data_IF_143083123503
#
_entry.id   IF_143083123503
#
_cell.length_a   1.000
_cell.length_b   1.000
_cell.length_c   1.000
_cell.angle_alpha   90.00
_cell.angle_beta   90.00
_cell.angle_gamma   90.00
#
_symmetry.space_group_name_H-M   'P 1'
#
loop_
_entity.id
_entity.type
_entity.pdbx_description
1 polymer ?
#
# COMPACT_ATOMS: atom_id res chain seq x y z
N UNK A 1 -8.42 -55.50 27.23
CA UNK A 1 -8.52 -54.57 26.75
C UNK A 1 -8.81 -53.23 27.20
N UNK A 2 -7.71 -52.28 27.17
CA UNK A 2 -7.30 -50.87 27.32
C UNK A 2 -7.23 -49.98 26.47
N UNK A 3 -8.51 -49.47 25.74
CA UNK A 3 -8.20 -48.63 24.71
C UNK A 3 -7.69 -47.24 25.12
N UNK A 4 -5.86 -47.23 24.52
CA UNK A 4 -5.76 -45.60 24.53
C UNK A 4 -6.43 -44.70 23.55
N UNK A 5 -6.66 -43.93 23.91
CA UNK A 5 -7.75 -42.85 23.41
C UNK A 5 -6.30 -42.07 22.77
N UNK A 6 -5.76 -41.48 21.51
CA UNK A 6 -5.07 -40.95 21.06
C UNK A 6 -5.74 -39.72 20.43
N UNK A 7 -5.56 -38.51 21.63
CA UNK A 7 -6.37 -37.30 21.57
C UNK A 7 -5.01 -36.55 20.23
N UNK A 8 -5.76 -36.39 18.89
CA UNK A 8 -4.80 -35.58 17.63
C UNK A 8 -5.41 -33.88 18.23
N UNK A 9 -4.38 -33.70 18.43
CA UNK A 9 -4.71 -32.41 18.79
C UNK A 9 -4.17 -31.46 17.09
N UNK A 10 -5.21 -31.23 17.04
CA UNK A 10 -5.01 -30.95 14.76
C UNK A 10 -4.68 -29.59 15.20
N UNK A 11 -3.45 -28.83 15.12
CA UNK A 11 -3.45 -27.49 15.53
C UNK A 11 -3.83 -26.54 14.54
N UNK A 12 -4.68 -26.12 14.73
CA UNK A 12 -5.56 -25.16 13.46
C UNK A 12 -4.78 -23.86 13.51
N UNK A 13 -3.95 -23.85 12.10
CA UNK A 13 -3.11 -22.77 11.77
C UNK A 13 -4.09 -21.65 11.69
N UNK A 14 -4.88 -21.07 12.47
CA UNK A 14 -5.81 -19.53 11.65
C UNK A 14 -4.90 -18.70 10.91
N UNK A 15 -5.32 -18.59 9.39
CA UNK A 15 -4.87 -17.73 8.76
C UNK A 15 -4.55 -15.96 9.27
N UNK A 16 -4.12 -15.28 10.08
CA UNK A 16 -4.59 -14.26 10.55
C UNK A 16 -4.94 -13.48 9.56
N UNK A 17 -5.94 -12.58 9.51
CA UNK A 17 -6.59 -11.56 8.24
C UNK A 17 -5.26 -10.83 8.10
N UNK A 18 -4.85 -10.90 6.71
CA UNK A 18 -3.61 -9.87 6.29
C UNK A 18 -3.66 -8.47 6.59
N UNK A 19 -3.23 -7.99 7.81
CA UNK A 19 -3.53 -7.17 8.02
C UNK A 19 -1.93 -5.99 7.32
N UNK A 20 -2.10 -4.89 7.09
CA UNK A 20 -1.25 -3.84 6.74
C UNK A 20 -0.60 -2.99 7.99
N UNK A 21 0.96 -3.41 8.11
CA UNK A 21 1.67 -2.95 9.24
C UNK A 21 2.11 -1.18 8.76
N UNK A 22 1.02 -0.60 9.20
CA UNK A 22 0.64 1.14 9.02
C UNK A 22 1.66 2.08 9.54
N UNK A 23 1.49 1.69 10.95
CA UNK A 23 2.37 2.05 11.73
C UNK A 23 4.02 2.26 11.90
N UNK A 24 4.36 0.73 11.40
CA UNK A 24 6.00 0.22 11.34
C UNK A 24 6.18 1.43 9.70
N UNK A 25 5.42 0.61 9.10
CA UNK A 25 6.17 1.49 7.44
C UNK A 25 6.05 3.03 7.83
N UNK A 26 4.66 3.90 8.13
CA UNK A 26 4.96 5.08 8.43
C UNK A 26 6.03 5.71 9.57
N UNK A 27 6.20 4.57 10.32
CA UNK A 27 7.68 5.29 10.75
C UNK A 27 8.88 4.88 10.37
N UNK A 28 8.83 3.76 9.40
CA UNK A 28 10.60 3.49 9.09
C UNK A 28 10.56 4.42 7.79
N UNK A 29 9.66 5.33 7.00
CA UNK A 29 9.52 5.82 5.92
C UNK A 29 9.61 7.33 6.73
N UNK A 30 9.27 7.58 7.80
CA UNK A 30 9.04 8.90 8.52
C UNK A 30 7.50 9.59 7.67
N UNK A 31 6.81 9.11 7.11
CA UNK A 31 5.58 9.57 6.67
C UNK A 31 4.47 9.49 7.22
N UNK A 32 3.70 10.20 7.84
CA UNK A 32 2.46 10.20 8.51
C UNK A 32 1.17 9.07 7.62
N UNK A 33 1.02 8.51 8.95
CA UNK A 33 0.43 7.13 9.06
C UNK A 33 -1.39 7.42 8.31
N UNK A 34 -1.99 8.68 8.24
CA UNK A 34 -2.93 8.75 8.03
C UNK A 34 -2.42 9.41 6.26
N UNK A 35 -1.76 9.84 5.68
CA UNK A 35 -1.07 9.86 4.58
C UNK A 35 -1.21 8.59 3.65
N UNK A 36 -0.60 7.78 4.07
CA UNK A 36 -0.52 6.33 4.04
C UNK A 36 -1.96 5.90 3.65
N UNK A 37 -2.35 5.86 4.21
CA UNK A 37 -3.89 5.50 4.62
C UNK A 37 -4.68 6.59 3.64
N UNK A 38 -5.08 7.72 3.82
CA UNK A 38 -5.32 8.49 2.44
C UNK A 38 -4.93 7.94 1.06
N UNK A 39 -4.49 7.55 0.97
CA UNK A 39 -3.55 7.14 -0.56
C UNK A 39 -3.79 5.79 -0.61
N UNK A 40 -4.37 4.92 0.22
CA UNK A 40 -4.98 3.77 0.37
C UNK A 40 -5.73 3.41 -0.28
N UNK A 41 -6.75 4.45 0.39
CA UNK A 41 -8.13 4.75 0.32
C UNK A 41 -8.26 4.98 -1.05
N UNK A 42 -7.65 6.13 -1.34
CA UNK A 42 -7.59 6.44 -2.77
C UNK A 42 -7.66 5.78 -4.15
N UNK A 43 -6.69 4.73 -3.55
CA UNK A 43 -6.05 3.70 -4.92
C UNK A 43 -7.03 2.58 -4.64
N UNK A 44 -7.40 1.75 -3.26
CA UNK A 44 -8.03 0.80 -3.86
C UNK A 44 -9.33 0.35 -2.90
N UNK A 45 -9.72 1.76 -2.51
CA UNK A 45 -10.54 1.73 -1.12
C UNK A 45 -10.18 1.22 -0.09
N UNK A 46 -8.93 0.57 0.71
CA UNK A 46 -8.60 -0.38 1.41
C UNK A 46 -9.27 -1.58 0.91
N UNK A 47 -8.92 -1.88 -0.19
CA UNK A 47 -9.03 -3.20 -0.77
C UNK A 47 -7.69 -4.04 -1.24
N UNK A 48 -7.24 -4.67 -0.34
CA UNK A 48 -5.83 -5.66 -0.33
C UNK A 48 -5.89 -6.68 -1.56
N UNK A 49 -6.82 -6.53 -2.09
CA UNK A 49 -6.94 -7.85 -3.41
C UNK A 49 -7.24 -7.33 -4.68
N UNK A 50 -7.67 -6.03 -4.97
CA UNK A 50 -7.55 -4.89 -5.99
C UNK A 50 -6.60 -5.02 -6.63
N UNK A 51 -7.09 -5.57 -8.13
CA UNK A 51 -6.29 -5.71 -9.72
C UNK A 51 -7.33 -5.11 -10.63
N UNK A 52 -6.21 -4.47 -11.03
CA UNK A 52 -6.73 -2.87 -11.96
C UNK A 52 -5.90 -3.67 -13.38
N UNK A 53 -6.75 -3.68 -14.54
CA UNK A 53 -5.68 -3.12 -16.25
C UNK A 53 -5.97 -2.23 -16.60
N UNK A 54 -4.50 -1.83 -16.83
CA UNK A 54 -4.69 -0.22 -17.69
C UNK A 54 -5.02 -0.06 -19.14
N UNK A 55 -5.06 0.44 -20.08
CA UNK A 55 -5.33 0.78 -21.31
C UNK A 55 -3.88 0.45 -22.37
N UNK A 56 -2.83 0.60 -21.73
CA UNK A 56 -1.47 0.41 -21.99
C UNK A 56 -1.07 -1.16 -21.62
N UNK A 57 -1.84 -2.07 -21.26
CA UNK A 57 -1.36 -3.60 -20.64
C UNK A 57 -0.83 -3.40 -19.50
N UNK A 58 -0.18 -2.70 -18.91
CA UNK A 58 0.18 -2.29 -17.52
C UNK A 58 -1.02 -2.70 -16.87
N UNK A 59 -0.80 -3.39 -15.13
CA UNK A 59 -2.09 -3.50 -14.41
C UNK A 59 -1.11 -3.37 -13.05
N UNK A 60 -2.35 -2.16 -11.79
CA UNK A 60 -1.68 -2.27 -10.58
C UNK A 60 -2.43 -3.17 -9.67
N UNK A 61 -1.73 -3.41 -8.89
CA UNK A 61 -2.02 -4.46 -7.73
C UNK A 61 -1.90 -4.56 -6.46
N UNK A 62 -2.80 -4.52 -5.80
CA UNK A 62 -3.08 -4.66 -4.07
C UNK A 62 -3.42 -3.59 -3.85
N UNK A 63 -3.27 -3.30 -2.10
CA UNK A 63 -3.71 -2.13 -1.54
C UNK A 63 -3.04 -0.72 -1.83
N UNK A 64 -1.89 0.00 -2.46
CA UNK A 64 -1.12 0.33 -2.76
C UNK A 64 -1.39 0.95 -4.47
N UNK A 65 -2.07 -0.44 -5.31
CA UNK A 65 -2.31 -0.13 -6.52
C UNK A 65 -0.41 0.19 -7.24
N UNK A 66 0.22 -1.06 -6.52
CA UNK A 66 1.23 -0.85 -7.05
C UNK A 66 1.36 -1.16 -8.74
N UNK A 67 1.60 -0.39 -9.22
CA UNK A 67 1.48 -0.82 -10.96
C UNK A 67 2.63 -1.61 -11.38
N UNK A 68 2.13 -2.52 -12.52
CA UNK A 68 3.03 -3.74 -12.84
C UNK A 68 4.75 -3.55 -13.51
N UNK A 69 4.40 -2.42 -13.69
CA UNK A 69 6.24 -1.25 -14.74
C UNK A 69 7.13 -1.16 -13.08
N UNK A 70 6.61 -1.75 -12.21
CA UNK A 70 7.84 -1.72 -10.88
C UNK A 70 8.04 -2.96 -10.41
N UNK A 71 7.95 -3.87 -11.36
CA UNK A 71 7.74 -5.31 -11.37
C UNK A 71 9.43 -5.45 -11.30
N UNK A 72 9.93 -5.03 -12.71
CA UNK A 72 11.45 -4.96 -12.87
C UNK A 72 12.63 -4.75 -11.89
N UNK A 73 12.51 -3.13 -11.37
CA UNK A 73 12.89 -3.12 -10.67
C UNK A 73 12.60 -3.69 -8.95
N UNK A 74 11.51 -4.12 -8.58
CA UNK A 74 11.34 -4.55 -7.22
C UNK A 74 11.95 -6.08 -7.10
N UNK A 75 12.16 -6.90 -8.26
CA UNK A 75 12.66 -8.02 -8.48
C UNK A 75 14.22 -8.11 -7.41
N UNK A 76 14.63 -6.94 -8.25
CA UNK A 76 16.54 -6.84 -7.75
C UNK A 76 16.78 -6.51 -6.48
N UNK A 77 15.20 -6.26 -5.56
CA UNK A 77 14.94 -6.17 -4.20
C UNK A 77 15.01 -7.28 -3.43
N UNK A 78 14.47 -8.65 -4.45
CA UNK A 78 13.81 -9.96 -4.08
C UNK A 78 12.68 -9.35 -3.85
N UNK A 79 11.64 -9.02 -4.52
CA UNK A 79 10.16 -8.60 -4.32
C UNK A 79 9.22 -9.33 -5.60
N UNK A 80 9.04 -10.11 -5.22
CA UNK A 80 8.14 -10.93 -6.21
C UNK A 80 6.84 -10.14 -6.34
N UNK A 81 6.10 -10.34 -7.55
CA UNK A 81 4.76 -9.78 -7.90
C UNK A 81 3.91 -10.59 -6.71
N UNK A 82 3.62 -11.86 -6.86
CA UNK A 82 3.32 -12.88 -5.69
C UNK A 82 3.23 -11.94 -4.30
N UNK A 83 4.15 -11.46 -3.52
CA UNK A 83 4.52 -11.01 -3.10
C UNK A 83 3.76 -9.30 -2.43
N UNK A 84 3.66 -8.78 -3.15
CA UNK A 84 2.53 -7.40 -3.73
C UNK A 84 0.60 -8.05 -3.66
N UNK A 85 0.61 -9.00 -3.07
CA UNK A 85 -1.01 -9.48 -2.29
C UNK A 85 -0.52 -9.40 -0.98
N UNK A 86 0.30 -9.50 -0.50
CA UNK A 86 0.84 -9.63 0.74
C UNK A 86 0.14 -7.78 1.17
N UNK A 87 -0.60 -7.08 1.94
CA UNK A 87 -0.75 -5.85 1.96
C UNK A 87 0.57 -5.18 3.00
N UNK A 88 1.14 -5.56 3.89
CA UNK A 88 1.61 -4.95 4.65
C UNK A 88 2.56 -4.71 3.41
N UNK A 89 3.67 -5.93 3.10
CA UNK A 89 4.56 -5.90 1.27
C UNK A 89 4.35 -4.81 0.58
N UNK A 90 2.60 -4.40 0.01
CA UNK A 90 2.22 -3.54 -0.71
C UNK A 90 2.36 -2.29 -0.14
N UNK A 91 1.69 -2.22 0.94
CA UNK A 91 1.99 -0.89 1.69
C UNK A 91 3.48 -0.38 2.17
N UNK A 92 4.27 -1.21 2.24
CA UNK A 92 5.94 -1.24 2.15
C UNK A 92 6.65 -0.56 0.60
N UNK A 93 5.84 -1.12 -0.28
CA UNK A 93 6.43 -0.66 -1.45
C UNK A 93 5.31 1.05 -2.02
N UNK A 94 4.33 0.66 -1.54
CA UNK A 94 3.55 2.02 -1.98
C UNK A 94 3.89 3.56 -1.21
N UNK A 95 5.30 3.21 -0.24
CA UNK A 95 5.64 4.12 1.15
C UNK A 95 7.50 4.50 0.46
N UNK A 96 7.75 3.14 0.03
CA UNK A 96 8.90 3.32 -0.89
C UNK A 96 9.12 4.20 -2.22
N UNK A 97 8.05 4.22 -3.15
CA UNK A 97 7.80 4.57 -3.79
C UNK A 97 7.12 6.33 -3.90
N UNK A 98 6.35 6.90 -2.62
CA UNK A 98 6.00 7.92 -2.24
C UNK A 98 7.55 8.24 -1.63
N UNK A 99 8.69 7.90 -0.85
CA UNK A 99 9.89 8.38 0.22
C UNK A 99 10.82 8.88 -1.50
N UNK A 100 10.85 7.86 -2.75
CA UNK A 100 11.08 8.93 -3.68
C UNK A 100 10.66 10.02 -4.34
N UNK A 101 9.63 9.69 -4.29
CA UNK A 101 8.92 11.25 -5.10
C UNK A 101 9.12 12.34 -4.06
N UNK A 102 9.02 12.06 -2.64
CA UNK A 102 9.35 13.17 -1.60
C UNK A 102 10.73 13.75 -1.07
N UNK A 103 11.72 12.34 -2.11
CA UNK A 103 13.04 12.81 -1.86
C UNK A 103 13.28 13.71 -3.12
N UNK A 104 12.76 13.38 -4.25
CA UNK A 104 12.61 14.47 -5.76
C UNK A 104 12.49 15.59 -5.25
N UNK A 105 11.09 16.03 -4.93
CA UNK A 105 9.69 16.81 -4.99
C UNK A 105 9.84 17.67 -3.80
N UNK A 106 10.69 17.21 -2.64
CA UNK A 106 10.24 17.74 -1.23
C UNK A 106 8.79 17.05 -1.06
N UNK A 107 8.67 17.33 0.65
CA UNK A 107 7.56 16.95 1.32
C UNK A 107 6.24 17.82 1.20
N UNK A 108 5.96 18.17 -0.19
CA UNK A 108 5.05 18.27 -0.75
C UNK A 108 3.65 17.66 -1.28
N UNK A 109 2.59 18.13 -1.53
CA UNK A 109 1.36 17.86 -2.41
C UNK A 109 2.05 17.52 -3.89
N UNK A 110 3.14 18.13 -4.39
CA UNK A 110 3.04 17.48 -5.28
C UNK A 110 3.78 16.18 -5.73
N UNK A 111 4.49 15.76 -4.55
CA UNK A 111 5.40 14.86 -4.47
C UNK A 111 4.21 13.66 -4.20
N UNK A 112 3.27 14.00 -3.74
CA UNK A 112 1.78 13.03 -3.59
C UNK A 112 1.32 12.75 -4.91
N UNK A 113 0.78 13.99 -5.42
CA UNK A 113 0.49 13.76 -6.93
C UNK A 113 1.37 13.07 -7.53
N UNK A 114 2.40 13.24 -7.99
CA UNK A 114 3.04 12.20 -8.28
C UNK A 114 3.37 10.99 -8.35
N UNK A 115 2.58 10.37 -7.08
CA UNK A 115 2.62 8.94 -7.23
C UNK A 115 1.75 7.62 -8.00
N UNK A 116 0.75 8.94 -8.85
CA UNK A 116 -0.24 7.91 -9.64
C UNK A 116 0.14 9.20 -10.96
N UNK A 117 1.14 9.99 -11.21
CA UNK A 117 0.58 11.18 -12.33
C UNK A 117 2.01 11.43 -12.75
N UNK A 118 2.21 11.45 -13.99
CA UNK A 118 3.58 12.40 -14.58
C UNK A 118 3.40 13.68 -15.18
N UNK A 119 2.38 14.22 -15.19
CA UNK A 119 1.49 15.28 -15.81
C UNK A 119 1.35 16.28 -14.57
N UNK A 120 1.63 17.23 -14.40
CA UNK A 120 1.25 18.34 -13.30
C UNK A 120 -0.24 18.31 -12.85
N UNK A 121 -0.78 18.93 -14.08
CA UNK A 121 -2.41 19.09 -13.46
C UNK A 121 -2.95 18.41 -12.72
N UNK A 122 -2.80 16.26 -13.88
CA UNK A 122 -2.91 15.33 -13.48
C UNK A 122 -2.61 15.21 -11.49
N UNK A 123 -1.47 15.88 -11.35
CA UNK A 123 -0.83 15.85 -10.14
C UNK A 123 -1.77 16.03 -9.01
N UNK A 124 -1.89 17.36 -9.38
CA UNK A 124 -2.90 18.32 -8.39
C UNK A 124 -4.36 17.62 -8.08
N UNK A 125 -5.01 17.21 -9.26
CA UNK A 125 -5.82 16.15 -9.13
C UNK A 125 -6.11 15.31 -8.58
N UNK A 126 -5.01 14.45 -8.08
CA UNK A 126 -4.46 13.30 -7.87
C UNK A 126 -4.42 13.29 -6.49
N UNK A 127 -3.66 14.34 -5.85
CA UNK A 127 -3.63 15.14 -4.47
C UNK A 127 -4.92 15.31 -3.86
N UNK A 128 -5.37 16.60 -4.55
CA UNK A 128 -7.09 16.72 -3.91
C UNK A 128 -7.56 15.55 -3.59
N UNK A 129 -7.24 14.40 -4.09
CA UNK A 129 -8.47 13.08 -4.00
C UNK A 129 -8.16 12.47 -2.77
N UNK A 130 -6.42 12.52 -2.98
CA UNK A 130 -5.76 12.02 -1.57
C UNK A 130 -6.04 12.74 -0.22
N UNK A 131 -6.11 14.14 -0.33
CA UNK A 131 -6.29 15.35 0.57
C UNK A 131 -7.55 14.68 1.28
N UNK A 132 -9.08 14.82 0.30
CA UNK A 132 -10.31 14.34 0.92
C UNK A 132 -10.59 12.99 1.52
N UNK A 133 -9.14 11.96 1.46
CA UNK A 133 -9.34 11.21 1.92
C UNK A 133 -8.48 10.74 3.07
N UNK A 134 -7.80 12.17 3.78
CA UNK A 134 -7.68 12.06 5.06
C UNK A 134 -9.03 11.99 6.22
N UNK A 135 -8.26 11.40 7.39
CA UNK A 135 -9.40 11.39 8.15
C UNK A 135 -9.81 13.06 8.50
N UNK A 136 -11.29 13.17 8.92
CA UNK A 136 -11.43 14.17 9.36
C UNK A 136 -11.50 14.87 10.78
N UNK A 137 -10.98 13.76 11.47
CA UNK A 137 -10.43 14.12 13.27
C UNK A 137 -9.15 14.57 12.77
N UNK A 138 -8.31 14.18 11.88
CA UNK A 138 -6.85 14.91 12.07
C UNK A 138 -6.48 16.28 11.02
N UNK A 139 -7.40 16.53 10.24
CA UNK A 139 -7.88 18.01 9.96
C UNK A 139 -8.28 18.72 10.78
N UNK A 140 -9.35 18.54 12.00
CA UNK A 140 -9.63 19.50 12.75
C UNK A 140 -8.61 19.61 14.04
N UNK A 141 -7.88 18.57 14.12
CA UNK A 141 -6.58 19.10 15.07
C UNK A 141 -5.31 20.42 14.79
N UNK A 142 -5.86 20.95 13.82
CA UNK A 142 -4.78 21.67 13.63
C UNK A 142 -5.10 23.01 13.40
#
# INVERSE_FOLDING_TARGET
>A
MLLQLAIAVLAILASAPAVACWEEVAAWYGINVHLLYAIAKTESNLNPGAMNRNKNGSYDIGLMQINSSWLPTLKKYGVEEKQLKDPCVNLQVGAWILSQNMRNLGVTWEAVGAYNAKNPALRVKYAKKVYKNIPEEVLSQR
#
